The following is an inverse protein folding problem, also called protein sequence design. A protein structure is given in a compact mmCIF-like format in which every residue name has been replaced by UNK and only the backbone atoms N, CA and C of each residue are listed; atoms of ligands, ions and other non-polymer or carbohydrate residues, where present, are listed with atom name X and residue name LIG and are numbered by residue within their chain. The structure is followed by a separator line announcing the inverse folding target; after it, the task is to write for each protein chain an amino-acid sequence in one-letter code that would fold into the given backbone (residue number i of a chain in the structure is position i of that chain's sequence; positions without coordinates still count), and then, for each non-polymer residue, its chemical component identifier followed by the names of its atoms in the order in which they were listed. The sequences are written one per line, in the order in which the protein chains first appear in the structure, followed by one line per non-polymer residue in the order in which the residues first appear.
data_IF_179364688945
#
_entry.id   IF_179364688945
#
_cell.length_a   1.000
_cell.length_b   1.000
_cell.length_c   1.000
_cell.angle_alpha   90.00
_cell.angle_beta   90.00
_cell.angle_gamma   90.00
#
_symmetry.space_group_name_H-M   'P 1'
#
loop_
_entity.id
_entity.type
_entity.pdbx_description
1 polymer ?
#
# COMPACT_ATOMS: atom_id res chain seq x y z
N UNK A 1 66.25 -11.45 26.90
CA UNK A 1 65.66 -11.30 25.41
C UNK A 1 64.13 -11.19 24.59
N UNK A 2 63.09 -10.10 25.27
CA UNK A 2 61.53 -10.32 25.14
C UNK A 2 61.33 -9.93 23.18
N UNK A 3 61.06 -10.49 22.72
CA UNK A 3 60.56 -10.04 21.20
C UNK A 3 59.24 -9.73 21.34
N UNK A 4 58.50 -8.16 21.30
CA UNK A 4 57.41 -7.76 20.85
C UNK A 4 56.94 -8.02 19.57
N UNK A 5 55.74 -8.58 19.49
CA UNK A 5 55.39 -8.27 18.10
C UNK A 5 54.14 -7.09 18.16
N UNK A 6 54.46 -6.16 17.19
CA UNK A 6 53.42 -5.43 16.89
C UNK A 6 52.82 -5.57 15.62
N UNK A 7 51.50 -6.23 16.12
CA UNK A 7 50.55 -6.01 15.18
C UNK A 7 49.49 -5.03 15.07
N UNK A 8 50.00 -3.96 14.84
CA UNK A 8 48.96 -3.05 13.94
C UNK A 8 49.51 -2.10 13.23
N UNK A 9 49.58 -3.00 12.27
CA UNK A 9 49.72 -1.77 10.87
C UNK A 9 48.17 -1.99 10.40
N UNK A 10 47.58 -1.37 10.78
CA UNK A 10 46.35 -0.70 9.76
C UNK A 10 46.65 -0.07 8.40
N UNK A 11 46.54 -1.56 7.65
CA UNK A 11 46.58 -1.06 6.21
C UNK A 11 45.65 -0.13 5.82
N UNK A 12 45.69 1.23 5.88
CA UNK A 12 44.86 2.49 5.11
C UNK A 12 44.49 2.48 3.98
N UNK A 13 43.85 1.65 3.68
CA UNK A 13 43.53 1.26 2.28
C UNK A 13 42.87 2.44 1.94
N UNK A 14 43.56 3.47 1.15
CA UNK A 14 42.87 4.79 0.38
C UNK A 14 41.78 4.58 -0.21
N UNK A 15 40.32 4.93 0.43
CA UNK A 15 39.31 4.55 -0.11
C UNK A 15 38.88 4.79 -1.44
N UNK A 16 39.58 4.33 -2.31
CA UNK A 16 39.37 4.58 -3.54
C UNK A 16 37.77 5.56 -4.11
N UNK A 17 38.04 6.80 -4.89
CA UNK A 17 37.09 7.50 -4.58
C UNK A 17 35.57 6.89 -4.95
N UNK A 18 34.84 6.50 -4.14
CA UNK A 18 33.29 5.92 -4.34
C UNK A 18 32.46 6.95 -5.12
N UNK A 19 31.65 6.37 -6.26
CA UNK A 19 30.63 7.54 -6.51
C UNK A 19 29.88 8.18 -5.67
N UNK A 20 29.82 9.10 -5.99
CA UNK A 20 28.91 9.94 -5.05
C UNK A 20 27.47 9.47 -4.20
N UNK A 21 26.90 8.61 -5.29
CA UNK A 21 26.26 7.77 -4.76
C UNK A 21 26.10 6.68 -4.04
N UNK A 22 27.09 6.18 -3.90
CA UNK A 22 27.62 5.17 -3.22
C UNK A 22 28.60 5.27 -2.04
N UNK A 23 28.75 7.08 -1.67
CA UNK A 23 29.38 7.48 -0.59
C UNK A 23 29.09 8.13 0.48
N UNK A 24 29.50 7.71 1.82
CA UNK A 24 28.68 8.39 3.10
C UNK A 24 28.73 10.23 2.75
N UNK A 25 29.71 10.68 1.82
CA UNK A 25 29.21 11.69 1.77
C UNK A 25 28.75 12.33 0.48
N UNK A 26 28.38 11.98 -0.67
CA UNK A 26 27.93 12.48 -1.95
C UNK A 26 26.14 11.70 -1.43
N UNK A 27 25.95 10.14 -0.47
CA UNK A 27 24.91 10.74 -0.01
C UNK A 27 24.25 11.59 0.79
N UNK A 28 25.05 11.94 1.68
CA UNK A 28 24.78 12.86 2.95
C UNK A 28 24.10 14.33 1.87
N UNK A 29 24.97 14.81 1.15
CA UNK A 29 24.36 16.38 0.14
C UNK A 29 23.71 16.00 -0.61
N UNK A 30 23.38 14.44 -1.29
CA UNK A 30 21.74 14.31 -2.10
C UNK A 30 20.82 14.15 -0.66
N UNK A 31 20.53 13.64 0.52
CA UNK A 31 19.39 13.48 1.42
C UNK A 31 19.05 14.85 2.14
N UNK A 32 19.75 16.32 1.52
CA UNK A 32 19.60 17.46 1.59
C UNK A 32 18.51 18.09 1.50
N UNK A 33 17.71 17.46 0.44
CA UNK A 33 16.30 17.79 0.06
C UNK A 33 15.50 16.29 -1.13
N UNK A 34 14.52 16.69 -1.10
CA UNK A 34 14.22 15.05 -1.45
C UNK A 34 14.15 14.88 -3.11
N UNK A 35 14.16 15.66 -4.14
CA UNK A 35 14.67 15.35 -5.39
C UNK A 35 16.10 15.15 -5.13
N UNK A 36 16.91 15.25 -4.47
CA UNK A 36 18.37 14.41 -4.60
C UNK A 36 18.47 13.23 -3.86
N UNK A 37 17.58 13.16 -2.63
CA UNK A 37 17.14 11.50 -2.35
C UNK A 37 16.62 10.97 -3.34
N UNK A 38 15.15 11.33 -4.32
CA UNK A 38 14.73 10.58 -5.31
C UNK A 38 15.90 10.37 -6.68
N UNK A 39 16.42 11.11 -6.60
CA UNK A 39 17.53 11.03 -7.89
C UNK A 39 18.69 9.78 -7.09
N UNK A 40 19.04 9.90 -5.89
CA UNK A 40 20.23 9.36 -5.80
C UNK A 40 19.50 7.49 -5.47
N UNK A 41 18.50 7.11 -5.07
CA UNK A 41 17.60 6.15 -5.11
C UNK A 41 17.21 5.50 -6.93
N UNK A 42 17.45 6.17 -7.83
CA UNK A 42 17.31 5.93 -9.78
C UNK A 42 18.42 5.64 -9.50
N UNK A 43 19.70 6.43 -9.79
CA UNK A 43 21.14 6.08 -9.52
C UNK A 43 21.90 4.98 -9.18
N UNK A 44 21.52 4.82 -7.58
CA UNK A 44 21.90 3.22 -7.20
C UNK A 44 21.11 1.85 -7.68
N UNK A 45 19.72 2.51 -8.34
CA UNK A 45 18.93 1.23 -8.93
C UNK A 45 19.81 1.06 -10.52
N UNK A 46 20.04 1.53 -11.14
CA UNK A 46 20.75 1.94 -12.44
C UNK A 46 22.41 1.14 -12.01
N UNK A 47 22.93 1.62 -11.49
CA UNK A 47 24.20 1.30 -11.00
C UNK A 47 24.30 -0.32 -10.67
N UNK A 48 23.59 -0.89 -9.65
CA UNK A 48 22.99 -2.38 -9.42
C UNK A 48 22.39 -3.08 -10.67
N UNK A 49 21.29 -2.79 -11.11
CA UNK A 49 20.57 -3.60 -11.80
C UNK A 49 20.77 -3.24 -13.08
N UNK A 50 21.35 -2.18 -14.04
CA UNK A 50 21.59 -2.38 -15.13
C UNK A 50 23.17 -2.26 -15.45
N UNK A 51 24.19 -1.94 -14.45
CA UNK A 51 25.77 -2.00 -14.65
C UNK A 51 26.48 -3.08 -13.80
N UNK A 52 25.52 -3.73 -12.96
CA UNK A 52 26.01 -4.75 -11.87
C UNK A 52 27.33 -4.37 -10.90
N UNK A 53 26.83 -3.40 -10.70
CA UNK A 53 28.14 -2.61 -9.75
C UNK A 53 27.54 -3.04 -8.05
N UNK A 54 29.04 -3.65 -7.40
CA UNK A 54 28.72 -3.56 -5.95
C UNK A 54 28.37 -2.24 -5.03
N UNK A 55 27.59 -2.10 -4.98
CA UNK A 55 27.15 -1.35 -3.63
C UNK A 55 27.20 -1.40 -2.11
N UNK A 56 27.51 -0.21 -1.27
CA UNK A 56 27.47 -0.44 -0.11
C UNK A 56 26.49 -0.33 0.58
N UNK A 57 26.04 -0.81 1.59
CA UNK A 57 24.50 -0.75 2.65
C UNK A 57 24.80 0.36 3.73
N UNK A 58 23.55 1.25 3.18
CA UNK A 58 23.55 2.86 3.94
C UNK A 58 21.76 2.61 4.72
N UNK A 59 22.14 3.35 5.55
CA UNK A 59 20.63 3.77 6.19
C UNK A 59 20.28 5.11 6.46
N UNK A 60 19.33 5.37 5.90
CA UNK A 60 19.35 7.31 5.21
C UNK A 60 18.09 7.73 6.13
N UNK A 61 18.23 8.62 7.06
CA UNK A 61 17.23 9.50 7.17
C UNK A 61 16.58 8.74 8.87
N UNK A 62 17.27 7.50 8.97
CA UNK A 62 16.70 6.63 10.16
C UNK A 62 15.53 5.80 9.80
N UNK A 63 14.86 6.26 8.11
CA UNK A 63 13.67 5.75 7.84
C UNK A 63 13.87 4.71 6.48
N UNK A 64 15.31 4.42 5.89
CA UNK A 64 15.42 4.03 5.04
C UNK A 64 16.49 3.23 4.51
N UNK A 65 16.69 2.02 3.87
CA UNK A 65 17.65 1.35 3.83
C UNK A 65 18.22 1.15 2.35
N UNK A 66 18.95 1.74 1.74
CA UNK A 66 19.70 1.33 0.70
C UNK A 66 20.40 0.23 0.68
N UNK A 67 20.49 -0.53 -0.23
CA UNK A 67 21.33 -2.03 -0.25
C UNK A 67 22.13 -2.25 -1.67
N UNK A 68 22.82 -3.13 -0.98
CA UNK A 68 24.31 -3.43 -2.09
C UNK A 68 23.56 -3.73 -3.60
N UNK A 69 21.99 -4.02 -3.78
CA UNK A 69 21.98 -4.42 -5.19
C UNK A 69 21.01 -2.96 -5.61
N UNK A 70 21.34 -1.93 -5.33
CA UNK A 70 20.02 -0.96 -6.04
C UNK A 70 19.23 -0.30 -5.37
N UNK A 71 18.58 -1.47 -3.94
CA UNK A 71 17.33 -0.84 -3.96
C UNK A 71 17.34 0.23 -2.81
N UNK A 72 16.14 0.67 -2.38
CA UNK A 72 15.46 1.63 -1.36
C UNK A 72 14.72 0.88 -0.65
N UNK A 73 14.41 0.61 0.41
CA UNK A 73 13.46 0.03 1.35
C UNK A 73 13.46 0.80 2.43
N UNK A 74 11.85 1.04 2.80
CA UNK A 74 11.25 1.85 4.04
C UNK A 74 11.51 1.23 4.98
N UNK A 75 11.90 1.25 6.34
CA UNK A 75 12.41 0.44 7.15
C UNK A 75 10.81 0.38 8.05
N UNK A 76 9.79 -0.49 8.47
CA UNK A 76 8.86 -0.49 9.05
C UNK A 76 8.89 -1.54 10.31
N UNK A 77 8.29 -1.18 11.58
CA UNK A 77 8.28 -1.48 12.95
C UNK A 77 7.75 -0.75 13.92
N UNK A 78 8.24 -1.47 15.18
CA UNK A 78 7.59 -0.74 16.30
C UNK A 78 8.13 0.40 17.18
N UNK A 79 9.21 1.04 15.98
CA UNK A 79 10.17 1.83 16.70
C UNK A 79 9.15 3.74 16.43
N UNK A 80 9.26 4.34 17.57
CA UNK A 80 8.33 5.63 17.38
C UNK A 80 9.34 6.61 16.18
N UNK A 81 8.39 7.08 15.37
CA UNK A 81 8.91 8.20 14.53
C UNK A 81 9.82 9.10 15.33
N UNK A 82 10.02 9.43 16.97
CA UNK A 82 10.46 9.92 17.47
C UNK A 82 12.24 10.16 17.62
N UNK A 83 12.28 8.21 17.69
CA UNK A 83 13.41 7.86 18.07
C UNK A 83 14.10 7.93 16.62
N UNK A 84 13.84 8.43 15.49
CA UNK A 84 14.80 9.16 14.43
C UNK A 84 14.75 10.20 13.63
N UNK A 85 14.60 10.94 14.82
CA UNK A 85 14.49 12.37 15.18
C UNK A 85 16.20 12.87 15.51
N UNK A 86 17.04 12.03 16.18
CA UNK A 86 18.23 12.17 16.57
C UNK A 86 19.21 11.07 15.38
N UNK A 87 18.95 10.54 14.83
CA UNK A 87 20.23 9.59 14.09
C UNK A 87 20.41 10.27 13.00
N UNK A 88 22.01 10.26 12.77
CA UNK A 88 22.63 11.22 11.82
C UNK A 88 21.88 10.35 10.38
N UNK A 89 22.30 11.46 9.07
CA UNK A 89 20.81 11.66 8.45
C UNK A 89 21.05 10.40 7.57
N UNK A 90 23.13 9.82 7.60
CA UNK A 90 23.46 8.70 6.80
C UNK A 90 24.31 8.26 7.60
N UNK A 91 24.12 6.56 7.59
CA UNK A 91 25.15 5.60 8.47
C UNK A 91 24.96 4.12 7.65
N UNK A 92 26.49 4.03 7.76
CA UNK A 92 26.83 2.63 7.16
C UNK A 92 26.35 1.54 8.02
N UNK A 93 25.88 0.16 7.23
CA UNK A 93 25.38 -0.51 8.10
C UNK A 93 26.15 -0.90 9.22
N UNK A 94 27.42 -0.82 9.98
CA UNK A 94 27.97 -1.19 11.01
C UNK A 94 27.98 0.04 12.27
N UNK A 95 27.74 1.33 11.21
CA UNK A 95 27.41 2.43 12.35
C UNK A 95 26.08 2.87 12.65
N UNK A 96 24.61 2.07 12.02
CA UNK A 96 23.43 2.02 12.49
C UNK A 96 23.72 0.91 13.64
N UNK A 97 24.04 -0.11 13.07
CA UNK A 97 23.86 -1.56 14.25
C UNK A 97 24.41 -0.85 15.50
N UNK A 98 26.07 -0.37 15.43
CA UNK A 98 26.29 0.26 16.70
C UNK A 98 25.67 1.10 17.43
N UNK A 99 24.50 2.14 16.92
CA UNK A 99 24.07 2.69 16.83
C UNK A 99 22.55 2.28 17.55
N UNK A 100 21.69 1.52 17.54
CA UNK A 100 20.98 0.83 18.07
C UNK A 100 21.35 -0.17 18.86
N UNK A 101 22.86 -0.56 18.87
CA UNK A 101 23.18 -1.31 20.50
C UNK A 101 23.67 -1.03 21.32
N UNK A 102 24.19 0.60 21.22
CA UNK A 102 24.22 1.42 22.36
C UNK A 102 23.99 1.73 23.13
N UNK A 103 22.45 2.43 22.16
CA UNK A 103 21.03 2.64 22.68
C UNK A 103 20.68 1.45 23.52
N UNK A 104 19.40 1.87 24.87
CA UNK A 104 19.10 0.91 25.90
C UNK A 104 17.96 0.13 25.05
N UNK A 105 18.10 -0.65 23.87
CA UNK A 105 17.03 -1.13 22.55
C UNK A 105 17.41 -2.14 22.51
N UNK A 106 18.45 -2.94 23.64
CA UNK A 106 18.62 -4.29 23.32
C UNK A 106 17.14 -5.38 23.47
N UNK A 107 16.51 -4.50 24.14
CA UNK A 107 14.65 -5.43 24.38
C UNK A 107 13.76 -5.31 23.52
N UNK A 108 13.93 -4.45 22.33
CA UNK A 108 12.77 -4.28 21.25
C UNK A 108 13.28 -5.09 20.30
N UNK A 109 12.00 -5.48 19.53
CA UNK A 109 11.98 -6.86 18.98
C UNK A 109 12.30 -5.79 17.50
N UNK A 110 13.67 -5.88 16.76
CA UNK A 110 13.79 -5.84 15.83
C UNK A 110 13.33 -6.26 14.50
N UNK A 111 12.10 -6.86 14.34
CA UNK A 111 11.71 -7.11 13.15
C UNK A 111 11.30 -6.22 11.78
N UNK A 112 12.35 -5.12 11.13
CA UNK A 112 12.29 -4.67 9.96
C UNK A 112 11.62 -5.36 8.95
N UNK A 113 10.19 -4.72 8.57
CA UNK A 113 9.87 -5.18 7.03
C UNK A 113 10.40 -3.95 5.96
N UNK A 114 10.57 -4.39 5.05
CA UNK A 114 11.29 -4.10 4.07
C UNK A 114 10.27 -3.94 3.07
N UNK A 115 9.92 -2.69 2.45
CA UNK A 115 8.79 -2.40 0.97
C UNK A 115 9.51 -1.31 0.23
N UNK A 116 9.23 -1.67 -0.96
CA UNK A 116 10.38 -1.00 -2.28
C UNK A 116 9.24 0.02 -2.63
N UNK A 117 10.32 0.74 -2.79
CA UNK A 117 9.57 1.97 -3.89
C UNK A 117 8.84 2.87 -3.13
N UNK A 118 8.10 3.15 -2.03
CA UNK A 118 7.54 3.97 -1.30
C UNK A 118 7.45 5.49 -1.08
N UNK A 119 8.32 6.09 -1.83
CA UNK A 119 9.09 7.43 -1.49
C UNK A 119 8.27 8.65 -2.67
N UNK A 120 7.39 9.45 -2.21
CA UNK A 120 7.19 10.44 -2.73
C UNK A 120 8.11 11.07 -3.53
N UNK A 121 7.80 11.71 -4.32
CA UNK A 121 8.28 12.34 -5.63
C UNK A 121 8.31 13.97 -4.91
N UNK A 122 9.55 15.22 -4.83
CA UNK A 122 9.10 16.57 -4.58
C UNK A 122 7.86 17.06 -5.11
N UNK A 123 7.24 16.69 -5.97
CA UNK A 123 6.35 17.38 -7.12
C UNK A 123 4.87 16.97 -6.36
N UNK A 124 4.93 15.63 -5.64
CA UNK A 124 3.48 15.20 -5.19
C UNK A 124 3.28 15.89 -4.18
N UNK A 125 1.63 15.37 -3.80
CA UNK A 125 1.16 16.34 -2.37
C UNK A 125 0.64 15.26 -1.51
N UNK A 126 0.12 15.41 -0.32
CA UNK A 126 -0.64 14.43 0.24
C UNK A 126 -1.93 14.63 -0.11
N UNK A 127 -2.16 13.40 -0.48
CA UNK A 127 -4.25 13.14 -1.03
C UNK A 127 -4.85 13.63 0.21
N UNK A 128 -4.72 13.97 0.97
CA UNK A 128 -5.78 14.72 1.86
C UNK A 128 -5.28 16.08 2.51
N UNK A 129 -4.34 16.35 2.86
CA UNK A 129 -4.05 17.83 3.00
C UNK A 129 -3.44 18.76 1.96
N UNK A 130 -3.09 18.38 1.06
CA UNK A 130 -2.56 18.75 -0.28
C UNK A 130 -1.05 19.48 0.28
N UNK A 131 -0.55 19.14 1.10
CA UNK A 131 1.05 19.25 1.57
C UNK A 131 2.11 18.82 0.47
N UNK A 132 2.77 19.52 0.09
CA UNK A 132 3.93 18.75 -0.72
C UNK A 132 4.83 17.80 0.14
N UNK A 133 5.37 16.83 -0.41
CA UNK A 133 6.13 15.77 0.45
C UNK A 133 7.79 17.04 -0.05
N UNK A 134 8.53 17.02 0.83
CA UNK A 134 9.65 17.56 1.36
C UNK A 134 10.60 16.68 2.38
N UNK A 135 11.60 16.71 2.20
CA UNK A 135 12.98 15.70 3.10
C UNK A 135 12.61 15.51 4.31
N UNK A 136 11.72 16.29 5.01
CA UNK A 136 11.32 16.19 6.31
C UNK A 136 10.18 15.91 6.52
N UNK A 137 9.35 15.45 5.75
CA UNK A 137 8.40 15.15 5.60
C UNK A 137 8.29 13.69 4.70
N UNK A 138 9.25 13.49 3.60
CA UNK A 138 8.59 11.95 3.53
C UNK A 138 8.69 10.75 3.80
N UNK A 139 9.05 10.97 5.23
CA UNK A 139 9.23 9.30 6.23
C UNK A 139 7.98 8.87 6.57
N UNK A 140 7.09 10.12 6.52
CA UNK A 140 5.24 9.77 7.14
C UNK A 140 4.53 9.40 5.82
N UNK A 141 5.36 8.29 5.06
CA UNK A 141 4.66 8.17 4.19
C UNK A 141 3.44 6.47 3.92
N UNK A 142 2.29 6.97 3.46
CA UNK A 142 1.18 5.51 3.48
C UNK A 142 1.04 5.99 2.09
N UNK A 143 0.87 5.03 1.49
CA UNK A 143 0.21 4.67 -0.12
C UNK A 143 -0.65 3.83 -0.30
N UNK A 144 -1.93 4.25 -0.80
CA UNK A 144 -3.04 3.71 -1.07
C UNK A 144 -2.94 3.45 -3.01
N UNK A 145 -2.63 2.53 -3.03
CA UNK A 145 -3.46 2.08 -4.99
C UNK A 145 -4.16 1.36 -5.36
N UNK A 146 -4.92 1.87 -6.37
CA UNK A 146 -6.12 1.07 -6.71
C UNK A 146 -6.18 1.11 -8.60
N UNK A 147 -6.89 0.13 -9.15
CA UNK A 147 -6.60 -0.12 -10.21
C UNK A 147 -8.21 1.05 -11.19
N UNK A 148 -7.61 2.05 -11.42
CA UNK A 148 -9.00 2.73 -12.11
C UNK A 148 -8.86 2.68 -13.60
N UNK A 149 -10.21 2.98 -14.12
CA UNK A 149 -10.17 2.94 -15.53
C UNK A 149 -10.79 4.19 -15.64
N UNK A 150 -9.81 4.58 -16.89
CA UNK A 150 -9.87 6.26 -17.19
C UNK A 150 -10.32 6.46 -18.74
N UNK A 151 -11.30 6.97 -19.06
CA UNK A 151 -12.12 6.96 -20.65
C UNK A 151 -10.47 7.89 -21.20
N UNK A 152 -10.72 7.78 -22.37
CA UNK A 152 -9.54 8.75 -23.16
C UNK A 152 -9.85 9.87 -24.21
N UNK A 153 -11.22 10.00 -24.29
CA UNK A 153 -12.00 10.87 -25.08
C UNK A 153 -11.36 12.27 -25.08
N UNK A 154 -10.90 12.81 -23.92
CA UNK A 154 -9.72 14.10 -23.98
C UNK A 154 -8.78 14.05 -24.69
N UNK A 155 -8.33 12.62 -25.34
CA UNK A 155 -7.03 12.25 -25.53
C UNK A 155 -7.06 11.66 -27.57
N UNK A 156 -8.08 12.20 -27.86
CA UNK A 156 -8.45 11.64 -29.02
C UNK A 156 -7.45 12.56 -30.23
N UNK A 157 -6.64 11.74 -31.05
CA UNK A 157 -5.86 11.86 -32.08
C UNK A 157 -4.30 12.03 -31.53
N UNK A 158 -4.31 12.19 -29.98
CA UNK A 158 -3.04 12.17 -29.61
C UNK A 158 -2.38 10.78 -29.23
N UNK A 159 -1.08 10.92 -29.19
CA UNK A 159 -0.78 9.15 -29.26
C UNK A 159 -0.35 8.97 -26.95
N UNK A 160 -0.22 7.20 -27.07
CA UNK A 160 -0.35 6.70 -25.98
C UNK A 160 1.02 7.65 -24.89
N UNK A 161 1.80 7.82 -26.08
CA UNK A 161 3.08 8.47 -25.48
C UNK A 161 2.43 9.95 -24.57
N UNK A 162 2.05 10.73 -25.18
CA UNK A 162 1.14 12.05 -25.07
C UNK A 162 0.47 11.85 -23.66
N UNK A 163 -0.33 11.33 -23.33
CA UNK A 163 -1.55 10.32 -22.37
C UNK A 163 -0.22 10.41 -21.26
N UNK A 164 0.55 9.24 -21.12
CA UNK A 164 1.41 8.74 -20.17
C UNK A 164 2.30 10.05 -19.66
N UNK A 165 2.56 11.20 -20.79
CA UNK A 165 3.47 12.14 -20.43
C UNK A 165 2.45 13.14 -19.49
N UNK A 166 1.08 13.46 -19.93
CA UNK A 166 0.20 14.49 -18.99
C UNK A 166 -0.05 13.43 -18.07
N UNK A 167 -0.06 12.05 -17.78
CA UNK A 167 -0.57 11.79 -16.25
C UNK A 167 1.05 11.97 -15.43
N UNK A 168 2.01 11.75 -16.13
CA UNK A 168 3.14 11.73 -15.10
C UNK A 168 3.61 13.43 -14.77
N UNK A 169 2.76 14.14 -15.19
CA UNK A 169 3.44 15.57 -15.04
C UNK A 169 2.04 16.02 -13.23
N UNK A 170 1.30 14.98 -13.32
CA UNK A 170 0.35 14.97 -12.04
C UNK A 170 0.90 15.09 -11.03
N UNK A 171 0.10 15.93 -9.42
CA UNK A 171 0.82 16.10 -8.49
C UNK A 171 0.10 15.28 -7.41
N UNK A 172 -0.75 14.88 -7.83
CA UNK A 172 -1.96 14.30 -6.81
C UNK A 172 -1.86 12.65 -6.27
N UNK A 173 -1.50 11.84 -7.44
CA UNK A 173 -0.68 10.52 -7.38
C UNK A 173 0.23 10.39 -8.23
N UNK A 174 0.79 9.15 -8.44
CA UNK A 174 1.59 7.95 -9.51
C UNK A 174 0.50 7.66 -10.05
N UNK A 175 0.69 7.26 -11.86
CA UNK A 175 -0.26 6.66 -12.67
C UNK A 175 0.88 6.40 -13.27
N UNK A 176 0.73 4.75 -12.85
CA UNK A 176 1.40 3.42 -13.71
C UNK A 176 0.23 3.12 -14.61
N UNK A 177 0.87 3.07 -15.79
CA UNK A 177 0.03 1.92 -16.33
C UNK A 177 0.32 0.97 -16.56
N UNK A 178 -0.52 -0.42 -16.04
CA UNK A 178 -0.59 -1.59 -16.34
C UNK A 178 0.30 -2.44 -17.40
N UNK A 179 1.76 -2.67 -17.33
CA UNK A 179 2.15 -3.61 -18.27
C UNK A 179 1.43 -4.49 -18.46
N UNK A 180 0.78 -4.50 -19.95
CA UNK A 180 0.11 -5.60 -20.47
C UNK A 180 -1.37 -5.45 -20.60
N UNK A 181 -1.62 -4.42 -20.40
CA UNK A 181 -3.37 -4.48 -20.32
C UNK A 181 -3.42 -2.67 -20.63
N UNK A 182 -3.06 -1.62 -21.62
CA UNK A 182 -3.33 -0.96 -21.87
C UNK A 182 -3.87 0.02 -22.43
N UNK A 183 -4.98 -0.43 -22.71
CA UNK A 183 -5.83 -0.07 -23.92
C UNK A 183 -7.26 -1.34 -23.99
N UNK A 184 -8.70 -0.15 -24.24
CA UNK A 184 -9.85 -1.06 -24.31
C UNK A 184 -10.63 -0.09 -25.28
N UNK A 185 -11.07 -0.33 -26.04
CA UNK A 185 -12.05 -0.43 -27.24
C UNK A 185 -12.91 -1.74 -27.72
N UNK A 186 -14.27 -1.40 -27.32
CA UNK A 186 -15.49 -2.63 -28.72
C UNK A 186 -14.68 -3.07 -29.48
N UNK A 187 -14.25 -2.06 -30.34
CA UNK A 187 -13.26 -2.66 -31.84
C UNK A 187 -12.25 -3.74 -31.54
N UNK A 188 -11.95 -4.35 -30.24
CA UNK A 188 -10.94 -5.17 -30.35
C UNK A 188 -11.28 -6.06 -29.80
N UNK A 189 -13.26 -6.34 -29.34
CA UNK A 189 -13.67 -7.55 -29.45
C UNK A 189 -13.62 -8.35 -30.11
N UNK A 190 -13.38 -9.86 -29.79
CA UNK A 190 -13.00 -10.62 -30.99
C UNK A 190 -13.32 -12.03 -29.77
N UNK A 191 -14.83 -12.52 -30.42
CA UNK A 191 -15.35 -13.28 -30.06
C UNK A 191 -15.50 -14.74 -30.30
N UNK A 192 -14.17 -14.62 -31.63
CA UNK A 192 -13.81 -15.78 -32.12
C UNK A 192 -13.15 -16.83 -31.40
N UNK A 193 -13.15 -18.43 -31.68
CA UNK A 193 -12.63 -19.12 -31.10
C UNK A 193 -10.70 -18.91 -30.65
N UNK A 194 -10.47 -18.94 -29.84
CA UNK A 194 -9.37 -18.95 -29.00
C UNK A 194 -8.16 -20.38 -29.93
N UNK A 195 -8.97 -21.24 -29.44
CA UNK A 195 -8.62 -22.28 -30.39
C UNK A 195 -9.76 -23.12 -30.87
N UNK A 196 -9.48 -23.04 -32.19
CA UNK A 196 -10.96 -23.41 -33.35
C UNK A 196 -10.70 -24.72 -33.46
N UNK A 197 -9.40 -25.78 -33.22
CA UNK A 197 -9.46 -26.82 -33.07
C UNK A 197 -9.37 -27.75 -31.87
N UNK A 198 -10.12 -27.09 -30.59
CA UNK A 198 -10.38 -27.81 -28.77
C UNK A 198 -11.01 -28.45 -28.92
N UNK A 199 -10.63 -29.48 -28.33
CA UNK A 199 -11.11 -30.62 -27.87
C UNK A 199 -11.81 -30.91 -26.44
N UNK A 200 -11.81 -29.79 -25.44
CA UNK A 200 -11.91 -30.22 -24.72
C UNK A 200 -12.87 -29.33 -24.64
N UNK A 201 -13.96 -28.82 -23.66
CA UNK A 201 -15.60 -28.22 -23.43
C UNK A 201 -14.72 -26.74 -23.23
N UNK A 202 -13.49 -26.32 -21.91
CA UNK A 202 -12.89 -25.38 -21.83
C UNK A 202 -12.36 -24.60 -22.93
N UNK A 203 -11.72 -25.57 -23.83
CA UNK A 203 -11.00 -25.12 -24.75
C UNK A 203 -11.75 -24.26 -25.63
N UNK A 204 -12.99 -25.09 -26.15
CA UNK A 204 -14.46 -24.31 -26.90
C UNK A 204 -15.19 -23.05 -26.39
N UNK A 205 -14.92 -22.73 -24.95
CA UNK A 205 -15.65 -21.87 -24.22
C UNK A 205 -14.26 -20.44 -24.16
N UNK A 206 -13.14 -20.58 -24.54
CA UNK A 206 -12.31 -19.66 -24.93
C UNK A 206 -12.32 -19.06 -25.85
N UNK A 207 -12.95 -17.69 -25.78
CA UNK A 207 -12.67 -16.69 -26.79
C UNK A 207 -11.12 -15.96 -26.65
N UNK A 208 -10.87 -15.37 -28.19
CA UNK A 208 -9.16 -14.60 -28.22
C UNK A 208 -9.27 -12.94 -27.06
N UNK A 209 -10.61 -12.62 -27.36
CA UNK A 209 -10.81 -11.09 -26.83
C UNK A 209 -11.82 -10.87 -27.15
N UNK A 210 -13.04 -11.20 -25.41
CA UNK A 210 -14.17 -11.06 -24.78
C UNK A 210 -14.42 -9.09 -24.68
N UNK A 211 -13.05 -9.22 -24.39
CA UNK A 211 -12.68 -7.73 -22.95
C UNK A 211 -12.51 -6.63 -23.94
N UNK A 212 -12.14 -6.50 -24.87
CA UNK A 212 -11.58 -5.71 -25.47
C UNK A 212 -10.59 -4.82 -25.55
N UNK A 213 -9.22 -5.72 -24.36
CA UNK A 213 -8.03 -5.28 -23.93
C UNK A 213 -7.59 -5.23 -24.76
N UNK A 214 -6.36 -4.73 -24.62
CA UNK A 214 -5.21 -4.68 -26.00
C UNK A 214 -3.82 -4.45 -25.20
N UNK A 215 -2.65 -5.14 -25.49
CA UNK A 215 -1.62 -4.69 -25.06
C UNK A 215 -0.37 -4.81 -25.47
N UNK A 216 0.83 -4.70 -24.95
CA UNK A 216 1.88 -5.04 -26.02
C UNK A 216 2.01 -5.89 -26.93
N UNK A 217 1.82 -7.02 -26.29
CA UNK A 217 1.62 -8.11 -27.25
C UNK A 217 0.23 -8.34 -28.22
N UNK A 218 0.19 -7.30 -28.34
CA UNK A 218 -0.92 -6.87 -29.66
C UNK A 218 -0.27 -5.84 -30.18
N UNK A 219 0.47 -5.66 -30.54
CA UNK A 219 1.28 -4.65 -30.80
C UNK A 219 1.40 -3.06 -30.61
N UNK A 220 0.57 -2.58 -29.08
CA UNK A 220 0.13 -1.73 -28.93
C UNK A 220 1.66 -1.03 -28.40
N UNK A 221 1.51 0.26 -28.22
CA UNK A 221 3.21 0.67 -27.97
C UNK A 221 2.82 2.17 -27.63
N UNK A 222 3.88 3.17 -27.87
CA UNK A 222 3.93 4.40 -27.02
C UNK A 222 3.46 5.63 -28.61
N UNK A 223 3.24 4.78 -29.58
CA UNK A 223 3.12 5.70 -31.05
C UNK A 223 1.78 5.57 -30.85
N UNK A 224 0.69 4.55 -30.31
CA UNK A 224 -0.73 4.11 -30.90
C UNK A 224 -1.54 5.81 -30.67
N UNK A 225 -2.50 5.82 -31.52
CA UNK A 225 -2.72 7.18 -31.39
C UNK A 225 -4.20 6.95 -31.13
N UNK A 226 -4.49 7.08 -30.07
CA UNK A 226 -6.01 7.73 -28.97
C UNK A 226 -6.91 7.42 -30.40
N UNK A 227 -8.06 6.86 -30.23
CA UNK A 227 -9.36 6.51 -30.79
C UNK A 227 -10.75 7.11 -29.77
N UNK A 228 -11.93 7.55 -30.61
CA UNK A 228 -13.20 7.37 -30.01
C UNK A 228 -13.29 6.47 -28.95
N UNK A 229 -13.82 6.06 -27.96
CA UNK A 229 -14.30 4.94 -27.01
C UNK A 229 -13.30 4.37 -26.28
N UNK A 230 -12.09 4.93 -26.52
CA UNK A 230 -10.65 4.24 -25.73
C UNK A 230 -11.04 4.08 -24.28
N UNK A 231 -10.34 3.52 -23.83
CA UNK A 231 -10.14 3.78 -22.04
C UNK A 231 -8.61 2.69 -21.93
N UNK A 232 -7.74 3.35 -20.71
CA UNK A 232 -7.02 2.79 -20.17
C UNK A 232 -7.39 2.39 -18.82
N UNK A 233 -6.24 1.78 -18.20
CA UNK A 233 -6.59 1.08 -16.39
C UNK A 233 -4.91 1.66 -16.18
N UNK A 234 -4.90 2.68 -15.16
CA UNK A 234 -4.02 3.06 -14.07
C UNK A 234 -3.96 2.19 -12.95
N UNK A 235 -3.15 1.76 -12.48
CA UNK A 235 -2.73 1.91 -10.97
C UNK A 235 -2.41 3.19 -10.43
N UNK A 236 -3.09 3.63 -9.91
CA UNK A 236 -3.10 5.13 -9.33
C UNK A 236 -2.86 4.71 -7.75
N UNK A 237 -1.54 5.32 -7.41
CA UNK A 237 -1.42 5.35 -5.92
C UNK A 237 -1.01 6.66 -5.57
N UNK A 238 -1.60 6.89 -4.60
CA UNK A 238 -1.93 7.92 -3.58
C UNK A 238 -1.16 7.65 -2.30
N UNK A 239 -0.54 9.50 -2.30
CA UNK A 239 0.40 9.22 -1.13
C UNK A 239 -0.43 10.28 0.16
N UNK A 240 -0.31 9.89 1.55
CA UNK A 240 -0.81 10.09 2.18
C UNK A 240 0.24 10.46 3.54
N UNK A 241 -0.10 11.43 4.75
CA UNK A 241 1.16 11.71 5.83
C UNK A 241 -0.05 9.95 6.73
N UNK A 242 0.68 9.82 7.45
CA UNK A 242 0.09 8.47 8.41
C UNK A 242 -1.35 9.08 9.16
N UNK A 243 -1.03 10.26 9.61
CA UNK A 243 -2.45 10.95 10.76
C UNK A 243 -3.34 11.21 9.82
N UNK A 244 -3.12 11.98 8.36
CA UNK A 244 -3.78 11.83 7.19
C UNK A 244 -4.78 10.49 6.42
N UNK A 245 -3.94 9.60 6.73
CA UNK A 245 -4.95 8.18 5.83
C UNK A 245 -5.46 7.55 7.14
N UNK A 246 -5.48 7.71 8.36
CA UNK A 246 -6.27 7.50 9.22
C UNK A 246 -7.32 8.01 9.56
N UNK A 247 -6.97 9.47 9.78
CA UNK A 247 -7.92 10.17 9.94
C UNK A 247 -9.21 10.07 8.32
N UNK A 248 -8.52 9.61 6.83
CA UNK A 248 -9.60 9.40 6.12
C UNK A 248 -10.10 7.92 5.82
N UNK A 249 -9.43 7.04 6.67
CA UNK A 249 -9.93 5.19 6.45
C UNK A 249 -11.15 5.67 8.05
N UNK A 250 -10.82 5.87 8.94
CA UNK A 250 -12.02 6.50 10.02
C UNK A 250 -13.21 7.17 9.89
N UNK A 251 -12.98 7.90 8.80
CA UNK A 251 -14.53 8.93 7.62
C UNK A 251 -14.26 7.86 7.13
N UNK A 252 -13.71 7.60 5.90
CA UNK A 252 -14.42 6.57 5.21
C UNK A 252 -15.55 5.43 5.76
N UNK A 253 -14.37 4.51 6.28
CA UNK A 253 -15.30 2.97 7.03
C UNK A 253 -16.47 3.82 8.08
N UNK A 254 -16.45 4.82 8.83
CA UNK A 254 -17.22 5.14 9.75
C UNK A 254 -18.82 5.53 8.78
N UNK A 255 -18.68 5.83 7.87
CA UNK A 255 -19.74 6.15 7.15
C UNK A 255 -20.55 5.60 5.89
N UNK A 256 -19.83 4.04 5.78
CA UNK A 256 -19.99 2.50 5.28
C UNK A 256 -20.68 1.82 6.41
N UNK A 257 -20.00 1.78 7.31
CA UNK A 257 -20.72 0.98 8.32
C UNK A 257 -21.95 1.21 9.29
N UNK A 258 -22.26 3.01 9.26
CA UNK A 258 -22.69 3.40 9.60
C UNK A 258 -24.30 3.23 8.72
N UNK A 259 -24.25 3.22 7.57
CA UNK A 259 -24.88 3.47 6.46
C UNK A 259 -25.74 1.97 6.53
N UNK A 260 -24.56 0.93 6.36
CA UNK A 260 -25.38 -0.41 6.41
C UNK A 260 -25.92 -0.87 7.99
N UNK A 261 -25.47 -0.08 9.25
CA UNK A 261 -26.56 -0.21 10.48
C UNK A 261 -27.84 0.79 10.51
N UNK A 262 -28.00 1.67 10.02
CA UNK A 262 -29.08 2.80 9.23
C UNK A 262 -30.02 1.72 8.31
N UNK A 263 -29.14 1.52 7.42
CA UNK A 263 -30.24 0.42 6.78
C UNK A 263 -30.81 -1.09 7.14
N UNK A 264 -30.04 -1.35 8.23
CA UNK A 264 -30.59 -2.52 8.94
C UNK A 264 -31.68 -2.11 10.21
N UNK A 265 -32.06 -1.21 10.16
CA UNK A 265 -33.09 -0.47 11.51
C UNK A 265 -32.86 -0.07 12.59
N UNK A 266 -30.86 -0.32 13.05
CA UNK A 266 -30.45 0.34 14.23
C UNK A 266 -30.71 1.40 14.23
N UNK A 267 -30.90 1.82 15.23
CA UNK A 267 -30.51 3.60 16.27
C UNK A 267 -29.30 3.70 16.48
N UNK A 268 -28.43 3.94 15.78
CA UNK A 268 -26.95 4.78 16.29
C UNK A 268 -27.17 5.57 16.90
N UNK A 269 -26.35 5.59 18.54
CA UNK A 269 -26.66 6.63 19.35
C UNK A 269 -25.28 7.28 19.26
N UNK A 270 -24.57 6.50 19.19
CA UNK A 270 -22.84 7.00 18.98
C UNK A 270 -22.05 5.44 18.45
N UNK A 271 -20.65 6.27 18.37
CA UNK A 271 -19.96 4.99 17.94
C UNK A 271 -18.33 5.34 18.60
N UNK A 272 -17.23 4.57 18.36
CA UNK A 272 -15.53 4.64 18.85
C UNK A 272 -14.77 3.87 18.09
N UNK A 273 -14.03 4.51 17.40
CA UNK A 273 -13.41 3.72 16.44
C UNK A 273 -11.86 2.97 17.82
N UNK A 274 -11.61 1.70 17.13
CA UNK A 274 -10.56 1.28 18.06
C UNK A 274 -9.88 0.52 17.25
N UNK A 275 -8.82 0.08 17.41
CA UNK A 275 -7.09 0.13 16.40
C UNK A 275 -7.92 -1.63 16.14
N UNK A 276 -7.61 -2.00 15.03
CA UNK A 276 -8.16 -2.91 14.15
C UNK A 276 -7.19 -3.90 14.55
N UNK A 277 -8.51 -5.03 15.26
CA UNK A 277 -7.61 -5.92 16.10
C UNK A 277 -7.26 -7.04 15.16
N UNK A 278 -7.25 -7.10 13.96
CA UNK A 278 -6.98 -8.60 12.91
C UNK A 278 -5.19 -8.11 12.35
N UNK A 279 -4.85 -6.65 12.24
CA UNK A 279 -3.79 -6.26 11.28
C UNK A 279 -3.56 -4.38 12.15
N UNK A 280 -2.08 -4.75 12.41
CA UNK A 280 -1.95 -3.35 12.90
C UNK A 280 -0.95 -2.72 11.70
N UNK A 281 -1.66 -2.93 10.39
CA UNK A 281 -0.91 -1.79 9.38
C UNK A 281 -1.65 -0.72 8.93
N UNK A 282 -0.61 0.58 8.11
CA UNK A 282 -1.12 1.77 8.36
C UNK A 282 -2.26 1.74 7.36
N UNK A 283 -2.57 0.82 6.21
CA UNK A 283 -3.74 0.70 5.62
C UNK A 283 -4.97 0.06 6.05
N UNK A 284 -4.51 -0.56 6.90
CA UNK A 284 -5.99 -1.15 7.28
C UNK A 284 -6.79 -0.33 8.20
N UNK A 285 -8.18 -0.12 7.67
CA UNK A 285 -8.73 0.82 8.37
C UNK A 285 -8.98 0.52 9.75
N UNK A 286 -9.77 1.38 10.84
CA UNK A 286 -9.76 0.86 12.19
C UNK A 286 -10.99 0.07 12.10
N UNK A 287 -11.36 -0.76 13.52
CA UNK A 287 -13.16 -1.25 13.62
C UNK A 287 -13.14 -0.33 14.42
N UNK A 288 -14.76 -0.66 14.58
CA UNK A 288 -15.54 0.28 15.45
C UNK A 288 -16.95 -0.57 16.36
N UNK A 289 -16.66 0.49 17.36
CA UNK A 289 -18.04 -0.03 18.40
C UNK A 289 -19.31 0.84 18.19
N UNK A 290 -20.32 0.26 17.59
CA UNK A 290 -21.95 1.07 17.18
C UNK A 290 -22.24 0.93 18.61
N UNK A 291 -22.76 1.83 19.29
CA UNK A 291 -23.42 1.82 20.21
C UNK A 291 -24.76 1.95 19.44
N UNK A 292 -25.78 1.04 19.78
CA UNK A 292 -27.32 0.87 19.88
C UNK A 292 -28.01 1.03 20.63
N UNK A 293 -29.46 0.95 20.27
CA UNK A 293 -30.82 1.04 21.49
C UNK A 293 -30.41 -0.55 22.02
N UNK A 294 -29.68 -1.09 21.18
CA UNK A 294 -29.38 -2.58 22.16
C UNK A 294 -27.89 -3.13 22.71
N UNK A 295 -27.05 -2.13 22.73
CA UNK A 295 -25.94 -2.79 23.27
C UNK A 295 -24.93 -2.12 22.05
N UNK A 296 -23.81 -2.01 22.44
CA UNK A 296 -22.53 -2.72 21.54
C UNK A 296 -22.38 -3.48 20.93
N UNK A 297 -22.33 -3.48 19.57
CA UNK A 297 -21.49 -4.11 18.20
C UNK A 297 -20.39 -3.73 17.63
N UNK A 298 -19.56 -4.61 17.65
CA UNK A 298 -18.07 -4.05 16.92
C UNK A 298 -18.32 -4.60 15.63
N UNK A 299 -17.91 -4.01 15.07
CA UNK A 299 -17.65 -4.36 13.25
C UNK A 299 -16.13 -3.79 12.77
N UNK A 300 -15.81 -4.35 11.58
CA UNK A 300 -14.75 -4.13 11.42
C UNK A 300 -13.93 -4.87 9.99
N UNK A 301 -13.04 -4.17 9.16
CA UNK A 301 -12.64 -5.02 8.19
C UNK A 301 -11.52 -5.91 8.89
N UNK A 302 -11.75 -7.21 8.85
CA UNK A 302 -10.49 -8.49 9.37
C UNK A 302 -10.30 -9.37 7.49
N UNK A 303 -9.01 -8.83 7.27
CA UNK A 303 -8.31 -9.32 5.83
C UNK A 303 -9.31 -8.60 4.36
N UNK A 304 -10.46 -9.86 3.89
CA UNK A 304 -11.11 -10.00 3.24
C UNK A 304 -12.59 -9.83 3.60
N UNK A 305 -12.89 -10.43 4.65
CA UNK A 305 -14.79 -10.02 5.72
C UNK A 305 -14.24 -9.64 6.17
N UNK A 306 -15.91 -8.58 6.73
CA UNK A 306 -16.30 -8.15 7.81
C UNK A 306 -16.12 -8.49 8.94
N UNK A 307 -16.22 -8.93 10.28
CA UNK A 307 -15.82 -9.28 11.31
C UNK A 307 -17.18 -8.20 11.94
N UNK A 308 -18.74 -8.68 12.39
CA UNK A 308 -19.96 -8.48 13.27
C UNK A 308 -19.50 -9.53 14.58
N UNK A 309 -19.67 -8.70 15.41
CA UNK A 309 -19.21 -8.75 17.14
C UNK A 309 -20.63 -8.26 17.51
N UNK A 310 -21.04 -9.07 18.29
CA UNK A 310 -22.35 -8.82 19.29
C UNK A 310 -22.11 -9.18 20.74
N UNK A 311 -21.12 -9.42 20.90
CA UNK A 311 -20.65 -9.96 22.95
C UNK A 311 -21.04 -8.44 23.67
N UNK A 312 -21.41 -7.03 23.01
CA UNK A 312 -21.52 -5.85 23.77
C UNK A 312 -23.32 -6.00 24.57
N UNK A 313 -23.76 -6.77 23.59
CA UNK A 313 -25.46 -6.59 23.67
C UNK A 313 -25.72 -7.19 25.21
N UNK A 314 -26.94 -6.51 25.26
CA UNK A 314 -27.49 -6.52 26.66
C UNK A 314 -28.78 -8.07 26.73
N UNK A 315 -28.71 -9.01 25.83
CA UNK A 315 -29.49 -9.75 25.58
C UNK A 315 -29.05 -11.55 25.47
N UNK A 316 -29.42 -12.62 25.75
CA UNK A 316 -28.83 -13.91 25.89
C UNK A 316 -28.43 -14.25 24.32
N UNK A 317 -27.13 -14.32 24.06
CA UNK A 317 -26.40 -14.18 23.16
C UNK A 317 -26.47 -15.55 22.16
N UNK A 318 -27.03 -16.95 22.79
CA UNK A 318 -27.03 -18.41 22.60
C UNK A 318 -28.23 -17.98 21.64
N UNK A 319 -29.27 -17.15 21.85
CA UNK A 319 -30.71 -16.64 20.49
C UNK A 319 -29.88 -16.61 19.25
N UNK A 320 -28.85 -15.97 19.07
CA UNK A 320 -28.51 -14.85 17.83
C UNK A 320 -27.71 -15.78 16.89
N UNK A 321 -26.80 -16.50 17.89
CA UNK A 321 -26.13 -17.69 17.10
C UNK A 321 -27.42 -18.57 15.85
N UNK A 322 -28.37 -19.04 16.95
CA UNK A 322 -28.92 -20.14 15.88
C UNK A 322 -29.84 -19.32 14.68
N UNK A 323 -29.97 -17.68 14.43
CA UNK A 323 -30.10 -17.32 13.20
C UNK A 323 -28.99 -17.73 12.07
N UNK A 324 -27.56 -18.10 12.32
CA UNK A 324 -26.75 -18.00 11.11
C UNK A 324 -26.00 -19.65 11.36
N UNK A 325 -26.98 -20.45 11.71
CA UNK A 325 -26.71 -21.91 12.02
C UNK A 325 -26.39 -22.69 10.71
N UNK A 326 -27.04 -22.03 9.14
CA UNK A 326 -26.63 -22.70 8.39
C UNK A 326 -25.83 -21.64 7.58
N UNK A 327 -25.37 -20.81 7.75
CA UNK A 327 -24.30 -19.92 6.74
C UNK A 327 -23.10 -20.93 7.07
N UNK A 328 -21.91 -21.05 6.10
CA UNK A 328 -20.85 -21.79 5.49
C UNK A 328 -19.68 -20.31 5.36
N UNK A 329 -20.19 -19.75 6.38
CA UNK A 329 -18.88 -18.66 6.80
C UNK A 329 -18.29 -18.65 8.39
N UNK A 330 -17.00 -18.34 8.80
CA UNK A 330 -16.77 -18.49 10.02
C UNK A 330 -17.06 -17.54 11.27
N UNK A 331 -18.04 -17.99 12.17
CA UNK A 331 -18.88 -17.74 13.28
C UNK A 331 -18.67 -18.37 14.82
N UNK A 332 -18.67 -18.05 15.25
CA UNK A 332 -18.93 -18.02 16.70
C UNK A 332 -20.12 -17.32 17.65
N UNK A 333 -20.20 -18.28 18.50
CA UNK A 333 -21.10 -17.83 19.74
C UNK A 333 -21.60 -15.50 19.20
N UNK A 334 -20.87 -15.07 19.60
CA UNK A 334 -20.82 -14.05 19.73
C UNK A 334 -20.30 -13.04 18.10
N UNK A 335 -20.16 -13.83 17.45
CA UNK A 335 -19.85 -13.29 15.55
C UNK A 335 -19.83 -13.89 14.66
N UNK A 336 -19.93 -12.77 13.56
CA UNK A 336 -19.99 -14.11 12.04
C UNK A 336 -18.97 -13.07 11.03
N UNK A 337 -18.22 -13.79 10.17
CA UNK A 337 -17.64 -12.54 8.95
C UNK A 337 -18.92 -13.00 8.21
N UNK A 338 -18.89 -11.94 7.11
CA UNK A 338 -19.68 -11.58 6.02
C UNK A 338 -18.52 -11.22 4.94
N UNK A 339 -18.92 -11.59 3.55
CA UNK A 339 -18.26 -11.13 2.73
C UNK A 339 -18.57 -10.40 1.50
N UNK A 340 -18.45 -9.12 2.27
CA UNK A 340 -18.81 -7.73 1.97
C UNK A 340 -20.23 -7.14 2.47
N UNK A 341 -20.19 -5.35 2.19
CA UNK A 341 -21.26 -4.82 2.94
C UNK A 341 -22.68 -5.29 2.78
N UNK A 342 -22.67 -5.40 1.76
CA UNK A 342 -24.18 -6.70 1.24
C UNK A 342 -24.49 -7.96 2.20
N UNK A 343 -23.62 -8.58 2.50
CA UNK A 343 -24.00 -10.07 3.12
C UNK A 343 -23.92 -8.58 4.69
N UNK A 344 -22.73 -8.52 5.08
CA UNK A 344 -22.76 -7.54 6.77
C UNK A 344 -24.60 -6.67 6.80
N UNK A 345 -24.47 -6.26 5.60
CA UNK A 345 -25.84 -5.95 6.13
C UNK A 345 -27.21 -7.07 6.72
N UNK A 346 -27.26 -7.81 5.60
CA UNK A 346 -28.05 -9.21 5.76
C UNK A 346 -28.08 -9.81 7.04
N UNK A 347 -27.03 -9.60 7.56
CA UNK A 347 -26.96 -10.60 9.00
C UNK A 347 -27.49 -9.30 10.06
N UNK A 348 -26.97 -7.93 9.62
CA UNK A 348 -27.13 -6.84 10.73
C UNK A 348 -29.00 -7.24 10.53
N UNK A 349 -29.61 -6.88 9.68
CA UNK A 349 -31.29 -7.26 9.31
C UNK A 349 -31.65 -8.40 10.38
N UNK A 350 -30.82 -9.23 10.02
CA UNK A 350 -31.34 -10.38 10.58
C UNK A 350 -31.11 -10.52 12.10
N UNK A 351 -30.21 -9.87 12.72
CA UNK A 351 -29.69 -9.50 14.44
C UNK A 351 -31.05 -8.58 14.46
N UNK A 352 -31.04 -7.71 14.18
CA UNK A 352 -31.87 -6.50 14.17
C UNK A 352 -33.45 -7.08 14.65
N UNK A 353 -34.01 -7.55 13.55
CA UNK A 353 -35.24 -8.46 13.82
C UNK A 353 -35.70 -9.62 14.82
N UNK A 354 -34.24 -10.01 14.84
CA UNK A 354 -34.63 -11.10 15.96
C UNK A 354 -34.34 -10.14 17.36
N UNK A 355 -33.53 -8.84 17.88
CA UNK A 355 -33.80 -8.25 18.45
C UNK A 355 -35.14 -7.30 18.79
N UNK A 356 -35.40 -6.99 18.41
CA UNK A 356 -36.99 -6.51 18.06
C UNK A 356 -38.42 -7.41 18.37
N UNK A 357 -38.05 -8.47 18.52
CA UNK A 357 -38.85 -9.35 18.98
C UNK A 357 -38.62 -10.30 20.30
N UNK A 358 -37.58 -9.92 21.29
CA UNK A 358 -37.23 -10.46 22.32
C UNK A 358 -37.28 -8.70 23.14
#
# INVERSE_FOLDING_TARGET
MVIGTSKDSKFIVEEAERPWYDSKKGISEAVKALDGLNRLISERYIAGYQRGEPLNDFYVLGAYYLDSCGNCARIKGRISEDFFLNIPSVLSNAEFWNYISDGNFKNQVHTFSYDGGNMPTSKLKCASCGEVWTIDNCRDTVIRSEVIVVPLNEFIGKTLLDVKTVYSQRDDAIYDMYSGVAIRNDRYIDLSQKFPNGTREWELEIVKNASGWICDEDGLNDSYVIQFGDETKFMKSSYYHSACNDANLEDEMQKRFEAIFNAAGFKVVGFTSIVNEYCTCEICAPWFNFETEFGIIKIGWRKRVINIDWSGLDVLHENIFSLFKDESVTKGYFYIHAWGYEKAQEYLDSIYGFLLKS
#
